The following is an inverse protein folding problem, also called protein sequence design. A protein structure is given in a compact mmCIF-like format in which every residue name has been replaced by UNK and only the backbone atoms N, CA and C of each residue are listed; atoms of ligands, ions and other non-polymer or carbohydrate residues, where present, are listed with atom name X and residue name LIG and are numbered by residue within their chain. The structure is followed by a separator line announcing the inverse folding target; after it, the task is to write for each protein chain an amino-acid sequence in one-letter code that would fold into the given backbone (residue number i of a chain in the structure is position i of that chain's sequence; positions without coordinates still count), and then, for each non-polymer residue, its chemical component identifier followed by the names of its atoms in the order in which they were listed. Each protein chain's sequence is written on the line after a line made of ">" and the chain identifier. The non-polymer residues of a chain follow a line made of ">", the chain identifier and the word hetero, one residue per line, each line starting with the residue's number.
data_IF_180906502012
#
_entry.id   IF_180906502012
#
_cell.length_a   1.000
_cell.length_b   1.000
_cell.length_c   1.000
_cell.angle_alpha   90.00
_cell.angle_beta   90.00
_cell.angle_gamma   90.00
#
_symmetry.space_group_name_H-M   'P 1'
#
loop_
_entity.id
_entity.type
_entity.pdbx_description
1 polymer ?
#
# COMPACT_ATOMS: atom_id res chain seq x y z
N UNK A 1 14.78 13.86 4.02
CA UNK A 1 15.46 13.40 3.45
C UNK A 1 16.88 13.03 4.75
N UNK A 2 17.35 11.61 4.37
CA UNK A 2 18.56 11.56 5.68
C UNK A 2 19.14 12.63 5.37
N UNK A 3 20.04 12.74 7.34
CA UNK A 3 20.84 13.79 7.74
C UNK A 3 22.39 13.10 7.68
N UNK A 4 22.52 12.06 6.94
CA UNK A 4 23.76 11.44 6.79
C UNK A 4 24.83 12.10 6.47
N UNK A 5 26.46 12.18 6.75
CA UNK A 5 26.89 12.67 6.28
C UNK A 5 27.75 11.44 5.36
N UNK A 6 28.27 12.17 4.43
CA UNK A 6 29.38 11.27 3.59
C UNK A 6 30.05 9.76 3.98
N UNK A 7 30.92 10.59 5.25
CA UNK A 7 31.10 8.97 5.57
C UNK A 7 30.67 8.31 5.85
N UNK A 8 29.55 8.49 6.33
CA UNK A 8 28.30 7.57 6.72
C UNK A 8 28.08 6.77 6.00
N UNK A 9 27.34 7.29 5.03
CA UNK A 9 26.62 6.99 3.62
C UNK A 9 28.01 5.58 2.77
N UNK A 10 29.48 6.00 3.16
CA UNK A 10 30.32 5.36 2.81
C UNK A 10 30.00 3.77 3.33
N UNK A 11 30.56 4.47 4.77
CA UNK A 11 30.44 2.92 5.91
C UNK A 11 28.94 2.12 5.54
N UNK A 12 27.94 2.66 5.02
CA UNK A 12 26.58 1.44 5.07
C UNK A 12 26.53 1.26 3.96
N UNK A 13 27.43 1.68 2.44
CA UNK A 13 27.56 0.77 1.38
C UNK A 13 28.93 0.06 1.72
N UNK A 14 29.60 0.52 2.77
CA UNK A 14 30.77 -1.15 2.79
C UNK A 14 30.11 -2.11 3.49
N UNK A 15 28.77 -2.47 3.82
CA UNK A 15 28.39 -3.63 4.53
C UNK A 15 27.75 -4.27 3.58
N UNK A 16 27.53 -3.64 1.83
CA UNK A 16 26.48 -4.55 0.73
C UNK A 16 27.48 -4.86 -0.59
N UNK A 17 28.66 -3.75 -0.57
CA UNK A 17 29.46 -3.52 -1.57
C UNK A 17 30.88 -3.60 -0.98
N UNK A 18 31.92 -4.64 -1.59
CA UNK A 18 33.31 -4.97 -1.35
C UNK A 18 34.05 -3.66 -1.94
N UNK A 19 35.05 -2.79 -1.92
CA UNK A 19 35.83 -1.93 -2.22
C UNK A 19 35.24 -1.11 -2.94
N UNK A 20 35.46 -0.84 -4.41
CA UNK A 20 34.60 0.78 -4.85
C UNK A 20 34.98 1.96 -4.10
N UNK A 21 36.18 2.57 -3.73
CA UNK A 21 35.85 3.61 -2.78
C UNK A 21 35.50 4.56 -3.75
N UNK A 22 35.96 4.55 -4.09
CA UNK A 22 35.52 6.06 -5.68
C UNK A 22 34.52 5.96 -5.94
N UNK A 23 33.73 4.96 -6.08
CA UNK A 23 32.27 5.01 -6.97
C UNK A 23 31.28 5.01 -5.66
N UNK A 24 31.67 4.77 -4.46
CA UNK A 24 30.80 4.96 -3.10
C UNK A 24 31.09 6.64 -2.60
N UNK A 25 32.51 6.74 -2.62
CA UNK A 25 32.82 8.08 -2.20
C UNK A 25 31.88 9.13 -3.20
N UNK A 26 31.72 8.98 -4.62
CA UNK A 26 31.06 10.00 -5.39
C UNK A 26 29.77 9.72 -5.59
N UNK A 27 29.27 9.02 -5.22
CA UNK A 27 27.90 8.63 -4.71
C UNK A 27 27.18 9.49 -3.77
N UNK A 28 28.26 9.08 -2.49
CA UNK A 28 28.19 9.83 -1.24
C UNK A 28 27.97 11.15 -1.31
N UNK A 29 28.87 11.70 -2.32
CA UNK A 29 28.69 13.39 -2.40
C UNK A 29 28.04 13.81 -3.23
N UNK A 30 27.16 13.29 -3.96
CA UNK A 30 25.69 13.14 -5.24
C UNK A 30 24.77 13.11 -3.86
N UNK A 31 24.29 12.41 -2.82
CA UNK A 31 23.76 12.45 -2.09
C UNK A 31 23.84 13.74 -0.71
N UNK A 32 24.74 13.75 -0.39
CA UNK A 32 24.28 14.85 0.30
C UNK A 32 24.48 16.28 -0.43
N UNK A 33 24.92 16.84 -1.73
CA UNK A 33 24.96 17.91 -2.67
C UNK A 33 23.13 17.96 -2.27
N UNK A 34 22.48 17.00 -2.53
CA UNK A 34 20.88 16.69 -2.10
C UNK A 34 20.60 17.71 -0.88
N UNK A 35 20.73 16.95 0.10
CA UNK A 35 20.87 17.87 1.55
C UNK A 35 21.30 18.64 1.60
N UNK A 36 22.41 19.39 1.01
CA UNK A 36 22.78 20.73 1.24
C UNK A 36 22.38 21.88 0.14
N UNK A 37 21.67 21.34 -0.79
CA UNK A 37 20.52 22.04 -1.75
C UNK A 37 19.26 22.80 -0.85
N UNK A 38 18.94 21.66 -0.49
CA UNK A 38 17.19 21.94 0.37
C UNK A 38 17.77 22.98 1.81
N UNK A 39 19.54 23.34 1.82
CA UNK A 39 19.28 24.06 3.16
C UNK A 39 19.45 25.53 2.29
N UNK A 40 19.55 25.81 0.83
CA UNK A 40 19.89 26.89 0.32
C UNK A 40 18.39 27.79 0.52
N UNK A 41 18.92 28.98 0.43
CA UNK A 41 17.60 30.05 0.23
C UNK A 41 17.22 29.84 -1.60
N UNK A 42 16.66 30.56 -1.81
CA UNK A 42 16.22 30.93 -2.84
C UNK A 42 17.01 32.65 -3.22
N UNK A 43 17.06 32.70 -4.41
CA UNK A 43 16.86 31.90 -5.75
C UNK A 43 17.94 31.00 -6.02
N UNK A 44 19.00 30.73 -5.13
CA UNK A 44 20.04 29.94 -5.65
C UNK A 44 19.66 28.32 -5.40
N UNK A 45 18.94 28.13 -4.35
CA UNK A 45 18.42 27.14 -4.37
C UNK A 45 17.96 26.06 -6.15
N UNK A 46 17.28 26.55 -7.06
CA UNK A 46 16.39 26.54 -7.99
C UNK A 46 17.89 26.61 -9.22
N UNK A 47 19.10 27.56 -9.07
CA UNK A 47 20.41 26.88 -9.22
C UNK A 47 21.18 25.74 -9.66
N UNK A 48 20.69 25.40 -8.60
CA UNK A 48 21.68 24.23 -8.32
C UNK A 48 20.86 22.94 -8.72
N UNK A 49 21.82 22.39 -9.71
CA UNK A 49 21.04 21.05 -10.59
C UNK A 49 22.18 19.89 -9.73
N UNK A 50 21.29 18.66 -9.82
CA UNK A 50 22.26 17.31 -9.36
C UNK A 50 22.99 17.24 -10.23
N UNK A 51 24.46 16.57 -9.21
CA UNK A 51 25.42 16.07 -9.69
C UNK A 51 25.44 14.39 -10.35
N UNK A 52 25.20 14.46 -11.56
CA UNK A 52 24.86 13.60 -12.53
C UNK A 52 26.31 12.40 -11.85
N UNK A 53 26.44 10.98 -12.47
CA UNK A 53 27.28 10.23 -12.23
C UNK A 53 27.55 9.05 -12.95
N UNK A 54 28.67 9.40 -14.54
CA UNK A 54 29.35 8.15 -14.84
C UNK A 54 29.77 7.09 -14.27
N UNK A 55 29.49 5.81 -13.96
CA UNK A 55 30.46 5.01 -13.61
C UNK A 55 31.12 3.89 -14.79
N UNK A 56 32.47 4.15 -14.76
CA UNK A 56 32.69 3.11 -15.63
C UNK A 56 33.75 1.83 -15.06
N UNK A 57 33.30 0.70 -16.14
CA UNK A 57 33.72 -0.49 -15.66
C UNK A 57 33.36 -1.51 -16.03
N UNK A 58 34.40 -2.78 -15.84
CA UNK A 58 33.80 -3.98 -16.38
C UNK A 58 32.09 -4.47 -15.44
N UNK A 59 31.68 -5.23 -16.03
CA UNK A 59 30.36 -5.92 -15.47
C UNK A 59 30.88 -6.77 -14.64
N UNK A 60 29.33 -7.18 -13.66
CA UNK A 60 29.85 -7.55 -12.16
C UNK A 60 30.43 -6.74 -10.87
N UNK A 61 31.21 -5.74 -11.21
CA UNK A 61 32.10 -5.57 -10.33
C UNK A 61 31.04 -4.31 -9.30
N UNK A 62 29.50 -4.34 -8.87
CA UNK A 62 28.78 -4.24 -8.54
C UNK A 62 27.99 -2.31 -9.01
N UNK A 63 28.45 -2.07 -10.25
CA UNK A 63 28.28 -0.73 -10.24
C UNK A 63 26.54 -0.36 -9.98
N UNK A 64 25.65 -1.21 -10.66
CA UNK A 64 24.22 -0.93 -10.23
C UNK A 64 23.91 -1.41 -8.92
N UNK A 65 24.59 -2.28 -8.20
CA UNK A 65 24.36 -2.43 -6.54
C UNK A 65 24.70 -1.69 -5.71
N UNK A 66 25.81 -0.50 -6.17
CA UNK A 66 25.67 0.79 -5.26
C UNK A 66 24.45 1.83 -5.93
N UNK A 67 24.03 1.92 -6.80
CA UNK A 67 23.18 2.51 -7.15
C UNK A 67 21.74 1.91 -6.09
N UNK A 68 21.47 0.49 -6.29
CA UNK A 68 20.35 0.11 -5.50
C UNK A 68 20.15 0.61 -4.37
N UNK A 69 21.65 0.33 -3.45
CA UNK A 69 22.06 0.83 -2.10
C UNK A 69 21.95 1.96 -2.10
N UNK A 70 22.08 2.86 -2.27
CA UNK A 70 22.24 3.89 -2.26
C UNK A 70 20.63 4.58 -2.37
N UNK A 71 19.72 3.96 -3.15
CA UNK A 71 18.71 4.74 -3.03
C UNK A 71 17.52 3.71 -2.25
N UNK A 72 17.79 2.98 -1.60
CA UNK A 72 17.55 2.02 -0.62
C UNK A 72 17.99 3.05 1.07
N UNK A 73 19.59 3.14 1.04
CA UNK A 73 19.62 4.05 1.89
C UNK A 73 18.76 5.66 2.17
N UNK A 74 18.81 6.34 1.00
CA UNK A 74 17.92 7.92 0.66
C UNK A 74 16.70 7.48 0.95
N UNK A 75 15.63 6.28 1.12
CA UNK A 75 14.48 6.05 0.83
C UNK A 75 13.89 6.55 -0.16
N UNK A 76 14.65 6.61 -1.42
CA UNK A 76 14.32 6.93 -2.88
C UNK A 76 13.64 6.20 -3.79
N UNK A 77 12.62 6.33 -4.54
CA UNK A 77 12.01 5.59 -5.54
C UNK A 77 13.34 5.04 -6.80
N UNK A 78 13.80 3.87 -7.31
CA UNK A 78 14.47 3.27 -7.73
C UNK A 78 14.18 2.72 -9.36
N UNK A 79 15.00 2.99 -10.08
CA UNK A 79 14.56 2.64 -11.57
C UNK A 79 15.91 1.79 -12.50
N UNK A 80 16.21 0.44 -12.84
CA UNK A 80 17.35 -0.25 -13.83
C UNK A 80 16.68 0.01 -15.13
N UNK A 81 17.09 1.12 -16.13
CA UNK A 81 16.68 0.44 -17.58
C UNK A 81 17.99 0.54 -18.32
N UNK A 82 17.65 -0.43 -19.17
CA UNK A 82 18.73 -0.32 -20.44
C UNK A 82 18.54 0.38 -21.55
N UNK A 83 19.71 1.30 -21.85
CA UNK A 83 19.70 2.00 -22.80
C UNK A 83 19.32 1.67 -23.93
N UNK A 84 19.69 0.38 -24.72
CA UNK A 84 19.44 -0.29 -26.11
C UNK A 84 18.21 -0.50 -25.77
N UNK A 85 16.90 -0.52 -25.16
CA UNK A 85 15.68 -0.49 -25.46
C UNK A 85 15.02 0.74 -25.93
N UNK A 86 15.44 1.89 -26.09
CA UNK A 86 15.45 2.81 -26.76
C UNK A 86 15.58 3.37 -28.08
N UNK A 87 16.63 2.12 -28.34
CA UNK A 87 17.00 1.81 -30.02
C UNK A 87 16.75 0.99 -30.73
N UNK A 88 15.66 -0.06 -29.85
CA UNK A 88 15.59 -1.14 -30.81
C UNK A 88 15.02 -1.25 -32.27
N UNK A 89 15.36 -1.64 -33.35
CA UNK A 89 14.34 -0.95 -34.35
C UNK A 89 12.96 -1.66 -34.64
N UNK A 90 12.08 -0.87 -34.78
CA UNK A 90 10.91 -1.47 -34.78
C UNK A 90 9.54 0.08 -34.80
N UNK A 91 8.02 -0.56 -35.64
CA UNK A 91 7.55 1.19 -36.13
C UNK A 91 7.18 1.56 -34.56
N UNK A 92 6.88 0.78 -33.64
CA UNK A 92 6.48 1.63 -31.85
C UNK A 92 7.18 1.36 -30.69
N UNK A 93 8.57 2.35 -30.85
CA UNK A 93 9.47 1.85 -29.92
C UNK A 93 8.67 2.57 -28.54
N UNK A 94 9.31 2.23 -27.79
CA UNK A 94 9.02 2.52 -26.32
C UNK A 94 9.99 3.82 -26.07
N UNK A 95 8.93 4.79 -25.96
CA UNK A 95 9.24 6.33 -25.36
C UNK A 95 10.25 6.46 -24.12
N UNK A 96 11.27 7.22 -24.49
CA UNK A 96 11.91 7.81 -23.19
C UNK A 96 11.33 8.43 -21.81
N UNK A 97 9.98 8.94 -21.93
CA UNK A 97 9.38 9.06 -21.14
C UNK A 97 9.04 8.11 -20.38
N UNK A 98 8.55 6.83 -20.79
CA UNK A 98 8.31 5.78 -19.89
C UNK A 98 8.91 5.37 -18.67
N UNK A 99 10.63 5.94 -18.70
CA UNK A 99 11.53 5.92 -17.58
C UNK A 99 10.62 7.10 -16.70
N UNK A 100 10.31 7.73 -16.77
CA UNK A 100 9.52 8.66 -15.94
C UNK A 100 8.77 8.11 -15.03
N UNK A 101 7.45 7.70 -15.93
CA UNK A 101 6.07 7.06 -15.43
C UNK A 101 6.08 6.06 -14.92
N UNK A 102 7.52 4.95 -14.66
CA UNK A 102 7.79 4.04 -14.16
C UNK A 102 8.14 4.25 -12.95
N UNK A 103 9.34 5.35 -12.76
CA UNK A 103 9.87 6.04 -11.49
C UNK A 103 8.98 6.46 -10.54
N UNK A 104 8.04 7.27 -11.13
CA UNK A 104 6.63 7.52 -10.42
C UNK A 104 5.88 6.42 -9.80
N UNK A 105 5.17 5.04 -10.88
CA UNK A 105 4.81 4.20 -10.24
C UNK A 105 5.05 3.53 -8.81
N UNK A 106 6.93 3.25 -9.28
CA UNK A 106 7.74 3.10 -7.95
C UNK A 106 7.27 4.00 -7.20
N UNK A 107 7.64 5.21 -6.90
CA UNK A 107 7.36 6.27 -6.09
C UNK A 107 6.13 6.23 -4.85
N UNK A 108 5.03 5.90 -5.63
CA UNK A 108 3.92 5.69 -5.24
C UNK A 108 3.59 4.59 -5.13
N UNK A 109 3.89 3.10 -5.05
CA UNK A 109 3.89 2.14 -4.39
C UNK A 109 4.68 2.07 -3.18
N UNK A 110 6.21 2.40 -3.24
CA UNK A 110 6.92 3.01 -2.09
C UNK A 110 6.84 3.54 -1.36
N UNK A 111 5.52 5.04 -1.26
CA UNK A 111 4.90 5.64 -0.43
C UNK A 111 3.38 4.70 0.30
N UNK A 112 3.08 4.08 -0.79
CA UNK A 112 1.72 3.34 -0.50
C UNK A 112 2.28 2.32 0.92
N UNK A 113 3.20 1.10 0.46
CA UNK A 113 3.56 0.96 1.34
C UNK A 113 4.05 1.43 2.66
N UNK A 114 4.37 2.54 2.67
CA UNK A 114 4.79 3.05 4.28
C UNK A 114 3.74 3.57 4.84
N UNK A 115 2.74 4.05 4.15
CA UNK A 115 1.54 4.96 5.03
C UNK A 115 0.94 3.80 5.60
N UNK A 116 0.76 2.06 5.10
CA UNK A 116 0.25 0.84 5.03
C UNK A 116 0.56 0.20 6.52
N UNK A 117 2.06 0.39 6.61
CA UNK A 117 2.77 0.19 7.31
C UNK A 117 2.67 0.96 8.71
N UNK A 118 2.20 2.12 8.68
CA UNK A 118 2.12 3.14 9.75
C UNK A 118 0.72 3.17 10.31
N UNK A 119 -0.43 2.73 9.72
CA UNK A 119 -1.74 2.67 10.02
C UNK A 119 -1.60 1.00 10.34
N UNK A 120 -0.78 -0.14 9.96
CA UNK A 120 -1.35 -1.41 10.55
C UNK A 120 -1.99 -1.66 11.63
N UNK A 121 -1.55 -0.87 12.42
CA UNK A 121 -1.57 -1.20 14.09
C UNK A 121 -3.40 -0.76 14.37
N UNK A 122 -3.43 -0.09 13.41
CA UNK A 122 -4.97 0.28 13.62
C UNK A 122 -5.52 -0.65 12.71
N UNK A 123 -5.27 -0.68 11.87
CA UNK A 123 -5.82 -1.76 11.01
C UNK A 123 -6.36 -3.25 11.43
N UNK A 124 -4.99 -3.44 11.80
CA UNK A 124 -5.41 -4.76 12.44
C UNK A 124 -6.68 -4.94 13.85
N UNK A 125 -6.32 -3.38 14.67
CA UNK A 125 -7.61 -3.34 15.59
C UNK A 125 -9.32 -3.18 15.17
N UNK A 126 -9.49 -2.97 13.65
CA UNK A 126 -10.31 -2.79 12.97
C UNK A 126 -10.79 -3.81 12.56
N UNK A 127 -9.32 -4.88 11.92
CA UNK A 127 -10.12 -6.27 11.36
C UNK A 127 -10.31 -7.23 13.01
N UNK A 128 -10.03 -6.66 14.22
CA UNK A 128 -10.45 -7.43 15.14
C UNK A 128 -11.48 -7.40 15.20
N UNK A 129 -12.44 -5.61 15.31
CA UNK A 129 -13.40 -5.52 15.76
C UNK A 129 -14.54 -5.83 14.91
N UNK A 130 -14.29 -6.52 13.20
CA UNK A 130 -14.82 -6.55 12.31
C UNK A 130 -15.20 -8.17 12.74
N UNK A 131 -14.01 -9.12 12.96
CA UNK A 131 -13.78 -10.85 13.69
C UNK A 131 -15.04 -10.89 14.26
N UNK A 132 -14.99 -9.93 15.93
CA UNK A 132 -16.02 -10.24 16.48
C UNK A 132 -17.62 -9.73 16.21
N UNK A 133 -17.65 -8.90 15.52
CA UNK A 133 -19.08 -8.55 14.76
C UNK A 133 -19.45 -10.13 14.15
N UNK A 134 -18.36 -10.67 13.28
CA UNK A 134 -18.90 -11.83 12.65
C UNK A 134 -19.17 -12.56 13.53
N UNK A 135 -18.63 -13.25 14.75
CA UNK A 135 -19.02 -14.13 15.94
C UNK A 135 -19.61 -13.84 16.63
N UNK A 136 -19.95 -12.49 17.11
CA UNK A 136 -21.23 -12.29 18.04
C UNK A 136 -22.07 -10.99 17.45
N UNK A 137 -22.78 -11.65 16.64
CA UNK A 137 -23.89 -10.35 15.84
C UNK A 137 -24.68 -10.16 16.43
N UNK A 138 -24.54 -8.54 16.92
CA UNK A 138 -25.29 -7.90 17.17
C UNK A 138 -27.26 -8.26 17.02
N UNK A 139 -28.30 -8.33 18.11
CA UNK A 139 -29.30 -8.10 17.74
C UNK A 139 -29.38 -7.22 16.82
N UNK A 140 -30.23 -7.39 15.75
CA UNK A 140 -30.65 -5.82 15.07
C UNK A 140 -31.89 -5.23 15.45
N UNK A 141 -31.30 -4.11 16.00
CA UNK A 141 -32.59 -3.26 16.09
C UNK A 141 -33.23 -2.76 14.81
N UNK A 142 -34.44 -3.53 14.99
CA UNK A 142 -35.50 -3.22 13.57
C UNK A 142 -35.99 -1.67 14.00
N UNK A 143 -35.38 -1.06 13.11
CA UNK A 143 -35.96 0.59 12.98
C UNK A 143 -37.09 0.09 12.18
N UNK A 144 -38.15 -0.19 12.47
CA UNK A 144 -39.36 0.19 12.39
C UNK A 144 -40.09 1.01 11.00
N UNK A 145 -41.09 -0.12 10.38
CA UNK A 145 -42.03 0.31 9.43
C UNK A 145 -43.35 -0.56 9.58
N UNK A 146 -44.58 -0.54 9.62
CA UNK A 146 -45.87 -0.96 9.67
C UNK A 146 -46.30 -1.55 11.09
N UNK A 147 -47.10 -0.79 11.99
CA UNK A 147 -47.93 -0.57 12.94
C UNK A 147 -48.80 -2.20 12.01
N UNK A 148 -49.03 -3.42 12.78
CA UNK A 148 -50.80 -3.61 12.69
C UNK A 148 -50.28 -4.82 13.97
N UNK A 149 -50.64 -4.43 15.68
CA UNK A 149 -51.18 -5.63 16.25
C UNK A 149 -50.64 -5.04 17.81
N UNK A 150 -51.38 -4.11 18.41
CA UNK A 150 -51.39 -3.40 19.16
C UNK A 150 -52.63 -4.02 20.80
N UNK A 151 -52.40 -5.54 20.49
CA UNK A 151 -54.21 -6.04 21.85
C UNK A 151 -52.81 -7.23 22.38
N UNK A 152 -52.46 -6.81 22.92
CA UNK A 152 -52.11 -7.73 24.15
C UNK A 152 -51.19 -7.25 24.70
N UNK A 153 -51.73 -6.91 26.17
CA UNK A 153 -51.72 -6.12 27.68
C UNK A 153 -50.75 -7.55 28.15
N UNK A 154 -49.97 -7.39 29.39
CA UNK A 154 -49.47 -6.08 30.15
C UNK A 154 -48.18 -6.77 30.97
N UNK A 155 -46.94 -5.92 30.68
CA UNK A 155 -46.60 -5.78 31.96
C UNK A 155 -45.01 -4.86 31.45
N UNK A 156 -45.18 -3.13 32.54
CA UNK A 156 -44.74 -2.06 31.72
C UNK A 156 -42.80 -2.12 32.77
N UNK A 157 -41.89 -2.88 32.64
CA UNK A 157 -41.00 -2.68 32.99
C UNK A 157 -39.86 -3.74 32.53
N UNK A 158 -39.33 -3.22 30.90
CA UNK A 158 -38.62 -3.80 30.37
C UNK A 158 -37.86 -3.05 29.36
N UNK A 159 -38.41 -1.64 29.31
CA UNK A 159 -38.33 -0.47 27.72
C UNK A 159 -37.41 0.18 28.07
N UNK A 160 -36.13 -0.42 28.17
CA UNK A 160 -34.54 0.06 28.52
C UNK A 160 -33.61 -0.64 28.59
N UNK A 161 -33.65 -1.29 27.72
CA UNK A 161 -32.33 -2.21 27.29
C UNK A 161 -30.94 -1.36 26.94
N UNK A 162 -30.70 -0.20 27.38
CA UNK A 162 -29.67 0.42 27.12
C UNK A 162 -28.45 -0.88 26.62
N UNK A 163 -27.39 -0.64 25.93
CA UNK A 163 -26.53 -1.13 25.74
C UNK A 163 -25.77 -1.91 26.98
N UNK A 164 -26.29 -3.75 27.17
CA UNK A 164 -25.77 -4.02 28.39
C UNK A 164 -24.42 -4.92 28.50
N UNK A 165 -24.07 -4.49 29.51
CA UNK A 165 -22.70 -4.35 30.01
C UNK A 165 -22.29 -5.84 29.79
N UNK A 166 -22.62 -6.41 29.60
CA UNK A 166 -22.48 -8.08 29.35
C UNK A 166 -22.10 -8.68 28.13
N UNK A 167 -22.75 -7.52 26.96
CA UNK A 167 -22.33 -7.55 25.66
C UNK A 167 -20.62 -7.17 25.36
N UNK A 168 -20.56 -6.49 26.24
CA UNK A 168 -18.97 -5.77 26.04
C UNK A 168 -18.07 -6.39 27.33
N UNK A 169 -18.66 -7.47 27.99
CA UNK A 169 -17.82 -8.34 28.67
C UNK A 169 -17.31 -9.40 27.92
N UNK A 170 -18.33 -9.98 26.98
CA UNK A 170 -18.52 -11.11 26.26
C UNK A 170 -17.32 -10.90 25.46
N UNK A 171 -17.65 -9.80 24.71
CA UNK A 171 -16.45 -9.06 23.00
C UNK A 171 -15.35 -9.17 24.15
N UNK A 172 -15.15 -8.65 24.76
CA UNK A 172 -13.66 -8.12 25.71
C UNK A 172 -12.69 -9.76 25.63
N UNK A 173 -13.25 -10.76 26.49
CA UNK A 173 -13.60 -12.31 26.88
C UNK A 173 -13.06 -12.74 24.93
N UNK A 174 -13.58 -12.63 24.35
CA UNK A 174 -13.74 -13.07 22.74
C UNK A 174 -12.60 -12.61 22.03
N UNK A 175 -11.68 -10.95 22.18
CA UNK A 175 -11.32 -10.41 21.91
C UNK A 175 -9.59 -10.92 22.22
N UNK A 176 -9.37 -11.64 23.61
CA UNK A 176 -8.57 -12.09 24.18
C UNK A 176 -8.44 -13.60 23.82
N UNK A 177 -9.52 -13.66 23.43
CA UNK A 177 -8.75 -15.64 23.20
C UNK A 177 -8.71 -15.29 21.60
N UNK A 178 -9.11 -14.30 20.75
CA UNK A 178 -8.21 -13.78 19.30
C UNK A 178 -7.41 -13.55 19.38
N UNK A 179 -6.74 -13.23 19.91
CA UNK A 179 -5.22 -12.65 20.31
C UNK A 179 -4.79 -13.36 21.09
N UNK A 180 -4.50 -14.58 21.62
CA UNK A 180 -4.27 -15.65 21.81
C UNK A 180 -4.34 -16.91 21.36
N UNK A 181 -5.01 -16.66 19.74
CA UNK A 181 -4.78 -17.38 18.75
C UNK A 181 -5.79 -18.66 19.36
N UNK A 182 -6.36 -18.69 20.09
CA UNK A 182 -7.42 -19.53 20.27
C UNK A 182 -8.33 -19.74 19.17
N UNK A 183 -8.74 -19.07 18.90
CA UNK A 183 -10.11 -19.27 17.25
C UNK A 183 -8.99 -19.27 16.01
N UNK A 184 -8.09 -19.39 15.92
CA UNK A 184 -7.66 -19.41 14.64
C UNK A 184 -7.60 -20.08 13.50
N UNK A 185 -8.26 -21.47 13.82
CA UNK A 185 -9.06 -22.89 13.34
C UNK A 185 -9.97 -22.76 12.92
N UNK A 186 -11.01 -21.71 13.42
CA UNK A 186 -12.84 -21.92 13.12
C UNK A 186 -12.65 -20.81 11.83
N UNK A 187 -14.20 -21.69 10.96
CA UNK A 187 -14.01 -21.29 9.90
C UNK A 187 -15.49 -19.55 10.18
N UNK A 188 -14.65 -18.62 9.53
CA UNK A 188 -15.80 -17.60 9.42
C UNK A 188 -16.30 -17.15 8.12
N UNK A 189 -17.58 -16.58 8.00
CA UNK A 189 -17.85 -15.90 6.71
C UNK A 189 -17.37 -14.98 6.26
N UNK A 190 -16.60 -14.39 5.55
CA UNK A 190 -16.20 -12.48 5.42
C UNK A 190 -16.52 -12.32 4.23
N UNK A 191 -16.77 -11.40 3.82
CA UNK A 191 -17.53 -11.08 2.87
C UNK A 191 -16.11 -9.76 2.37
N UNK A 192 -15.71 -10.47 1.31
CA UNK A 192 -14.29 -9.87 0.96
C UNK A 192 -14.82 -9.13 -0.29
N UNK A 193 -14.60 -7.69 -0.82
CA UNK A 193 -14.20 -7.00 -2.18
C UNK A 193 -13.19 -7.81 -2.83
N UNK A 194 -14.29 -8.80 -3.97
CA UNK A 194 -13.64 -9.59 -5.04
C UNK A 194 -13.24 -8.31 -6.03
N UNK A 195 -11.63 -8.97 -6.33
CA UNK A 195 -11.34 -8.10 -7.68
C UNK A 195 -12.44 -9.07 -8.84
N UNK A 196 -13.06 -8.66 -9.29
CA UNK A 196 -13.87 -9.19 -10.52
C UNK A 196 -12.91 -9.66 -11.67
N UNK A 197 -13.14 -11.04 -11.74
CA UNK A 197 -12.44 -11.55 -13.00
C UNK A 197 -12.86 -10.98 -14.27
N UNK A 198 -12.24 -10.58 -14.81
CA UNK A 198 -12.17 -9.52 -16.05
C UNK A 198 -12.54 -10.48 -17.26
N UNK A 199 -13.97 -10.53 -17.41
CA UNK A 199 -14.15 -10.97 -18.99
C UNK A 199 -13.30 -10.57 -19.68
N UNK A 200 -11.99 -11.36 -20.53
CA UNK A 200 -10.87 -11.23 -20.88
C UNK A 200 -12.12 -10.75 -22.21
N UNK A 201 -12.22 -9.59 -23.03
CA UNK A 201 -12.83 -9.33 -24.19
C UNK A 201 -11.38 -9.31 -25.04
N UNK A 202 -12.26 -10.39 -25.88
CA UNK A 202 -10.70 -10.73 -27.01
C UNK A 202 -11.09 -9.45 -28.07
N UNK A 203 -10.75 -8.10 -28.22
CA UNK A 203 -10.27 -7.82 -28.87
C UNK A 203 -9.57 -7.59 -30.18
N UNK A 204 -9.89 -7.12 -31.36
CA UNK A 204 -8.56 -6.83 -32.80
C UNK A 204 -7.30 -6.26 -32.04
N UNK A 205 -6.12 -6.35 -32.67
CA UNK A 205 -4.99 -5.90 -32.68
C UNK A 205 -5.30 -4.48 -33.23
N UNK A 206 -5.24 -3.52 -31.98
CA UNK A 206 -5.16 -2.17 -32.14
C UNK A 206 -6.03 -1.28 -31.62
N UNK A 207 -6.85 -2.28 -30.54
CA UNK A 207 -7.84 -1.63 -29.60
C UNK A 207 -8.14 -2.00 -28.34
N UNK A 208 -6.13 -2.39 -27.75
CA UNK A 208 -6.09 -2.87 -26.73
C UNK A 208 -6.83 -1.78 -25.59
N UNK A 209 -5.41 -0.86 -25.70
CA UNK A 209 -5.79 0.47 -24.76
C UNK A 209 -7.18 0.81 -24.49
N UNK A 210 -7.94 1.04 -25.72
CA UNK A 210 -9.30 1.14 -25.77
C UNK A 210 -10.22 0.39 -24.83
N UNK A 211 -9.68 -1.10 -24.95
CA UNK A 211 -10.94 -2.45 -24.05
C UNK A 211 -10.29 -2.13 -22.70
N UNK A 212 -9.18 -1.70 -22.60
CA UNK A 212 -8.64 -1.35 -20.90
C UNK A 212 -8.98 -0.46 -20.11
N UNK A 213 -9.60 0.86 -20.62
CA UNK A 213 -9.95 2.12 -20.39
C UNK A 213 -11.87 1.78 -19.89
N UNK A 214 -12.06 1.07 -21.13
CA UNK A 214 -13.83 0.72 -20.88
C UNK A 214 -13.82 -0.48 -19.72
N UNK A 215 -13.19 -1.41 -19.67
CA UNK A 215 -13.01 -2.40 -19.01
C UNK A 215 -12.91 -1.72 -17.50
N UNK A 216 -12.01 -0.97 -17.03
CA UNK A 216 -11.51 0.30 -15.93
C UNK A 216 -13.36 0.99 -15.76
N UNK A 217 -13.72 1.64 -16.50
CA UNK A 217 -14.78 2.16 -16.45
C UNK A 217 -15.88 1.28 -16.07
N UNK A 218 -16.15 0.17 -16.56
CA UNK A 218 -17.04 -0.87 -16.45
C UNK A 218 -17.01 -1.65 -14.97
N UNK A 219 -15.77 -1.40 -14.11
CA UNK A 219 -15.25 -1.73 -13.22
C UNK A 219 -15.84 -1.10 -11.76
N UNK A 220 -15.94 0.59 -12.11
CA UNK A 220 -15.72 1.66 -11.25
C UNK A 220 -17.57 1.70 -11.70
N UNK A 221 -18.12 1.36 -12.38
CA UNK A 221 -20.03 1.32 -12.57
C UNK A 221 -20.60 0.31 -12.07
N UNK A 222 -19.77 -0.97 -12.15
CA UNK A 222 -20.36 -1.98 -11.30
C UNK A 222 -20.32 -2.01 -9.93
N UNK A 223 -21.09 -1.81 -8.87
CA UNK A 223 -21.45 -2.21 -7.52
C UNK A 223 -19.96 -3.22 -7.56
N UNK A 224 -18.96 -3.09 -7.02
CA UNK A 224 -18.33 -4.18 -6.52
C UNK A 224 -18.57 -5.25 -5.67
N UNK A 225 -19.30 -6.20 -6.63
CA UNK A 225 -19.96 -7.22 -5.24
C UNK A 225 -19.41 -7.87 -4.70
N UNK A 226 -19.44 -7.80 -3.40
CA UNK A 226 -18.62 -8.29 -2.16
C UNK A 226 -18.88 -9.99 -2.34
N UNK A 227 -17.87 -10.70 -2.93
CA UNK A 227 -18.06 -12.45 -2.44
C UNK A 227 -17.73 -12.78 -1.51
N UNK A 228 -18.78 -13.80 -0.90
CA UNK A 228 -18.46 -14.26 0.69
C UNK A 228 -17.67 -15.55 -0.15
N UNK A 229 -17.00 -15.70 1.19
CA UNK A 229 -16.00 -16.59 1.21
C UNK A 229 -16.11 -16.90 2.63
N UNK A 230 -15.84 -18.70 3.05
CA UNK A 230 -15.42 -19.10 4.06
C UNK A 230 -14.30 -19.35 3.97
N UNK A 231 -13.20 -19.04 5.26
CA UNK A 231 -12.04 -19.08 5.43
C UNK A 231 -12.01 -19.11 6.80
N UNK A 232 -10.43 -19.46 7.41
CA UNK A 232 -10.26 -19.40 8.99
C UNK A 232 -9.83 -18.31 8.94
N UNK A 233 -10.33 -18.12 10.77
CA UNK A 233 -9.72 -16.64 11.40
C UNK A 233 -8.91 -16.15 11.13
N UNK A 234 -7.49 -16.69 11.27
CA UNK A 234 -6.21 -16.52 10.65
C UNK A 234 -5.98 -15.84 9.57
N UNK A 235 -6.79 -16.63 8.68
CA UNK A 235 -6.46 -15.67 7.19
C UNK A 235 -7.75 -15.03 6.75
N UNK A 236 -8.49 -15.01 7.62
CA UNK A 236 -9.49 -13.98 7.88
C UNK A 236 -8.81 -12.65 8.27
N UNK A 237 -8.04 -12.68 9.23
CA UNK A 237 -7.62 -11.72 10.22
C UNK A 237 -6.39 -10.99 8.94
N UNK A 238 -5.77 -11.37 8.47
CA UNK A 238 -5.01 -10.81 7.51
C UNK A 238 -5.48 -10.18 6.51
N UNK A 239 -6.44 -10.77 5.41
CA UNK A 239 -6.95 -10.23 4.44
C UNK A 239 -7.81 -8.91 4.84
N UNK A 240 -8.68 -9.05 6.09
CA UNK A 240 -9.09 -7.77 6.95
C UNK A 240 -8.47 -6.68 7.04
N UNK A 241 -7.47 -7.29 7.89
CA UNK A 241 -5.96 -5.82 8.06
C UNK A 241 -5.52 -5.49 6.90
N UNK A 242 -5.87 -6.37 5.69
CA UNK A 242 -4.97 -5.24 4.71
C UNK A 242 -6.02 -4.37 4.21
N UNK A 243 -7.02 -5.28 3.51
CA UNK A 243 -8.36 -4.56 3.48
C UNK A 243 -8.45 -2.69 4.10
N UNK A 244 -8.76 -2.94 5.90
CA UNK A 244 -9.33 -2.06 6.33
C UNK A 244 -7.72 -1.07 6.00
N UNK A 245 -6.03 -1.58 6.18
CA UNK A 245 -4.85 -0.41 5.65
C UNK A 245 -5.54 0.38 4.94
N UNK A 246 -5.84 -0.40 3.46
CA UNK A 246 -5.93 0.47 2.53
C UNK A 246 -7.04 1.17 2.71
N UNK A 247 -8.55 1.21 3.00
CA UNK A 247 -9.49 2.27 3.59
C UNK A 247 -8.85 3.35 4.32
N UNK A 248 -7.75 3.20 4.96
CA UNK A 248 -7.35 4.16 5.78
C UNK A 248 -6.17 4.94 5.12
N UNK A 249 -6.15 4.91 4.09
CA UNK A 249 -4.83 5.35 3.30
C UNK A 249 -5.49 6.24 2.20
N UNK A 250 -5.33 7.73 2.39
CA UNK A 250 -5.32 8.65 0.84
C UNK A 250 -4.89 8.48 -0.22
N UNK A 251 -5.35 8.10 -1.34
CA UNK A 251 -4.65 7.86 -2.47
C UNK A 251 -4.59 8.92 -3.02
N UNK A 252 -5.12 10.29 -2.82
CA UNK A 252 -5.14 11.67 -3.66
C UNK A 252 -3.25 11.99 -3.41
N UNK A 253 -3.39 12.50 -1.58
CA UNK A 253 -2.75 12.61 -0.80
C UNK A 253 -1.49 11.71 -1.46
N UNK A 254 -1.24 10.77 -1.20
CA UNK A 254 -0.13 9.62 -1.80
C UNK A 254 0.18 10.21 -3.20
N UNK A 255 -0.66 10.29 -4.09
CA UNK A 255 -0.03 10.65 -5.44
C UNK A 255 0.20 12.09 -5.26
N UNK A 256 -0.05 13.14 -4.33
CA UNK A 256 0.09 14.51 -4.26
C UNK A 256 2.27 14.65 -3.82
N UNK A 257 2.15 13.46 -2.78
CA UNK A 257 3.60 12.97 -2.44
C UNK A 257 4.60 12.71 -2.93
N UNK A 258 4.19 11.93 -3.95
CA UNK A 258 4.73 11.15 -4.64
C UNK A 258 5.34 11.85 -5.92
N UNK A 259 4.26 12.37 -5.74
CA UNK A 259 5.11 13.59 -7.50
C UNK A 259 5.83 14.74 -7.72
#
# INVERSE_FOLDING_TARGET
>A
MSTMTPREIVQELDKHVIGQDKAKRSVAIALRNRWRRQQMQDPLRHEVTPKNILMIGPTGVGKTEIARRLARLANAPFIKVEATKFTEVGYVGKEVDSIIRDLADVAVKMLREQEVDKVRYRAQEAAEERILDLLLPRPKQETSSSSINAWLELDPEESSKKETPENNATRQKFRKKLREGELDDKEVEIELTGANLGVEIMTPPGMEEMASQLQSMFQNMGNQKKRRRKVKIKDAMKLLTEEEAYKMVNEEELKQRAL
#
